data_IF_469517991454
#
_entry.id   IF_469517991454
#
_cell.length_a   1.000
_cell.length_b   1.000
_cell.length_c   1.000
_cell.angle_alpha   90.00
_cell.angle_beta   90.00
_cell.angle_gamma   90.00
#
_symmetry.space_group_name_H-M   'P 1'
#
loop_
_entity.id
_entity.type
_entity.pdbx_description
1 polymer ?
#
# COMPACT_ATOMS: atom_id res chain seq x y z
N UNK A 1 -3.59 -24.79 13.22
CA UNK A 1 -4.79 -23.27 12.29
C UNK A 1 -4.25 -21.96 12.68
N UNK A 2 -4.09 -21.91 14.12
CA UNK A 2 -3.30 -20.32 14.60
C UNK A 2 -1.71 -20.20 13.96
N UNK A 3 -1.14 -21.15 13.84
CA UNK A 3 0.54 -20.65 12.88
C UNK A 3 0.15 -20.02 11.54
N UNK A 4 -0.98 -20.73 10.93
CA UNK A 4 -0.85 -20.50 9.58
C UNK A 4 -1.50 -18.65 9.28
N UNK A 5 -2.20 -18.70 10.42
CA UNK A 5 -2.71 -17.17 10.23
C UNK A 5 -1.68 -16.12 10.54
N UNK A 6 -1.00 -16.18 11.71
CA UNK A 6 0.36 -15.56 12.42
C UNK A 6 1.73 -14.87 10.79
N UNK A 7 1.52 -16.39 10.30
CA UNK A 7 2.24 -16.38 8.81
C UNK A 7 1.49 -15.57 7.60
N UNK A 8 0.09 -15.47 7.83
CA UNK A 8 -0.49 -14.88 6.60
C UNK A 8 -0.46 -13.25 7.19
N UNK A 9 -0.69 -12.93 7.83
CA UNK A 9 -0.34 -11.69 8.73
C UNK A 9 0.77 -11.02 8.42
N UNK A 10 1.78 -11.89 8.38
CA UNK A 10 3.36 -11.57 8.45
C UNK A 10 3.81 -11.49 7.17
N UNK A 11 3.35 -12.19 6.12
CA UNK A 11 3.22 -12.32 4.95
C UNK A 11 2.27 -10.43 4.14
N UNK A 12 1.19 -10.41 5.13
CA UNK A 12 1.30 -8.89 4.61
C UNK A 12 1.28 -8.14 4.98
N UNK A 13 1.77 -7.63 6.25
CA UNK A 13 2.95 -6.93 6.87
C UNK A 13 4.44 -6.24 6.45
N UNK A 14 4.86 -7.67 6.10
CA UNK A 14 5.88 -7.33 4.80
C UNK A 14 5.72 -6.74 3.65
N UNK A 15 4.93 -7.25 3.14
CA UNK A 15 3.98 -6.77 1.55
C UNK A 15 3.95 -5.72 1.84
N UNK A 16 4.15 -4.72 2.64
CA UNK A 16 3.20 -3.44 3.36
C UNK A 16 4.50 -2.25 3.52
N UNK A 17 5.16 -2.71 4.18
CA UNK A 17 6.34 -2.27 5.20
C UNK A 17 7.35 -1.25 4.11
N UNK A 18 7.59 -2.00 3.24
CA UNK A 18 8.15 -0.65 1.88
C UNK A 18 7.56 0.41 2.17
N UNK A 19 8.28 1.63 2.26
CA UNK A 19 7.75 2.85 2.15
C UNK A 19 6.66 3.19 0.85
N UNK A 20 7.39 3.37 -0.04
CA UNK A 20 6.43 3.03 -1.38
C UNK A 20 5.15 2.25 -1.60
N UNK A 21 5.11 1.70 -0.88
CA UNK A 21 4.12 0.18 -0.94
C UNK A 21 2.59 0.82 -0.02
N UNK A 22 3.34 1.49 0.94
CA UNK A 22 2.59 2.36 1.81
C UNK A 22 1.79 3.15 1.40
N UNK A 23 2.40 4.23 0.47
CA UNK A 23 1.99 5.71 -0.22
C UNK A 23 1.23 5.12 -1.33
N UNK A 24 1.72 3.89 -2.23
CA UNK A 24 0.98 3.43 -2.78
C UNK A 24 -0.88 3.26 -2.69
N UNK A 25 -0.65 2.29 -1.37
CA UNK A 25 -1.92 1.62 -0.76
C UNK A 25 -3.01 2.91 -0.22
N UNK A 26 -2.17 3.86 0.46
CA UNK A 26 -2.47 5.51 1.20
C UNK A 26 -3.40 6.15 0.11
N UNK A 27 -2.46 6.11 -0.77
CA UNK A 27 -2.86 6.60 -2.53
C UNK A 27 -4.54 6.25 -3.19
N UNK A 28 -4.33 4.54 -3.51
CA UNK A 28 -5.52 4.02 -3.26
C UNK A 28 -6.87 4.38 -2.93
N UNK A 29 -6.31 3.90 -1.39
CA UNK A 29 -7.61 4.50 -0.17
C UNK A 29 -7.89 5.86 -0.69
N UNK A 30 -6.99 6.35 -0.97
CA UNK A 30 -7.86 8.36 -1.07
C UNK A 30 -8.38 8.54 -2.37
N UNK A 31 -7.68 8.34 -3.28
CA UNK A 31 -8.52 8.52 -4.91
C UNK A 31 -9.11 7.89 -5.75
N UNK A 32 -9.50 6.31 -4.97
CA UNK A 32 -9.77 5.16 -5.69
C UNK A 32 -8.82 4.78 -6.22
N UNK A 33 -9.40 3.92 -7.53
CA UNK A 33 -8.31 3.34 -8.53
C UNK A 33 -8.44 4.09 -10.10
N UNK A 34 -6.81 3.70 -9.96
CA UNK A 34 -5.98 4.38 -10.50
C UNK A 34 -5.26 3.40 -11.54
N UNK A 35 -4.52 4.28 -12.89
CA UNK A 35 -4.17 3.22 -13.80
C UNK A 35 -2.47 3.20 -13.51
N UNK A 36 -1.63 2.43 -13.50
CA UNK A 36 -0.06 2.36 -13.56
C UNK A 36 0.75 3.08 -13.48
N UNK A 37 0.71 4.20 -14.61
CA UNK A 37 1.40 5.65 -14.97
C UNK A 37 1.21 6.90 -13.87
N UNK A 38 -0.24 6.50 -13.61
CA UNK A 38 -0.56 7.42 -12.38
C UNK A 38 -0.34 7.32 -10.84
N UNK A 39 -0.17 6.13 -10.64
CA UNK A 39 0.54 5.80 -9.36
C UNK A 39 1.40 5.63 -9.29
N UNK A 40 2.30 5.83 -10.13
CA UNK A 40 3.63 6.11 -10.71
C UNK A 40 4.28 7.18 -10.41
N UNK A 41 3.85 7.79 -11.13
CA UNK A 41 4.23 9.80 -10.99
C UNK A 41 3.75 10.20 -9.70
N UNK A 42 2.68 9.85 -9.49
CA UNK A 42 2.03 10.17 -7.22
C UNK A 42 3.15 10.00 -6.34
N UNK A 43 3.61 8.75 -7.02
CA UNK A 43 4.81 8.38 -5.77
C UNK A 43 6.32 8.74 -6.13
N UNK A 44 6.34 9.30 -7.07
CA UNK A 44 7.63 10.55 -7.66
C UNK A 44 8.50 9.47 -7.84
N UNK A 45 8.29 8.25 -9.04
CA UNK A 45 9.18 7.48 -9.43
C UNK A 45 9.45 7.82 -10.82
N UNK A 46 10.53 7.66 -11.31
CA UNK A 46 11.01 8.09 -12.91
C UNK A 46 10.22 6.63 -13.82
N UNK A 47 9.57 7.19 -14.37
CA UNK A 47 8.89 5.93 -15.42
C UNK A 47 9.28 5.48 -16.24
N UNK A 48 10.42 6.11 -16.73
CA UNK A 48 11.91 4.92 -17.46
C UNK A 48 12.93 4.44 -16.63
N UNK A 49 13.21 5.09 -15.71
CA UNK A 49 15.00 4.09 -14.39
C UNK A 49 13.70 3.33 -13.77
N UNK A 50 13.04 3.93 -13.47
CA UNK A 50 12.36 3.22 -11.68
C UNK A 50 11.18 1.52 -12.51
N UNK A 51 11.00 1.98 -13.36
CA UNK A 51 9.88 1.00 -13.71
C UNK A 51 9.43 -0.34 -12.79
N UNK A 52 10.88 -0.76 -13.55
CA UNK A 52 11.34 -2.69 -13.28
C UNK A 52 10.93 -2.42 -11.69
N UNK A 53 11.33 -1.63 -10.67
CA UNK A 53 11.38 -1.57 -9.37
C UNK A 53 9.76 -1.47 -9.58
N UNK A 54 9.24 -0.78 -9.84
CA UNK A 54 7.48 -0.30 -9.67
C UNK A 54 6.65 -1.44 -9.77
N UNK A 55 7.18 -2.23 -11.14
CA UNK A 55 6.39 -3.31 -11.32
C UNK A 55 6.58 -4.34 -10.23
N UNK A 56 7.72 -4.21 -9.10
CA UNK A 56 7.89 -5.06 -8.64
C UNK A 56 6.84 -4.98 -7.17
N UNK A 57 7.10 -3.72 -6.75
CA UNK A 57 6.27 -3.11 -5.68
C UNK A 57 4.59 -3.43 -6.01
N UNK A 58 3.52 -3.02 -7.25
CA UNK A 58 2.99 -3.46 -7.27
C UNK A 58 2.47 -4.88 -7.32
N UNK A 59 3.53 -5.97 -7.75
CA UNK A 59 3.12 -7.20 -7.58
C UNK A 59 3.03 -7.71 -6.43
N UNK A 60 4.53 -7.23 -5.31
CA UNK A 60 3.88 -7.47 -4.13
C UNK A 60 2.95 -7.27 -3.56
N UNK A 61 2.30 -6.53 -3.65
CA UNK A 61 0.98 -5.79 -2.90
C UNK A 61 -0.14 -6.33 -3.45
N UNK A 62 -0.67 -7.12 -4.95
CA UNK A 62 -1.07 -7.55 -5.51
C UNK A 62 -0.91 -9.38 -4.61
N UNK A 63 0.34 -9.77 -4.89
CA UNK A 63 0.24 -10.76 -4.35
C UNK A 63 -0.38 -11.26 -3.05
N UNK A 64 0.23 -10.37 -2.16
CA UNK A 64 -0.53 -10.09 -0.74
C UNK A 64 -2.19 -9.97 -0.80
N UNK A 65 -3.16 -9.66 -1.86
CA UNK A 65 -4.11 -9.49 -1.65
C UNK A 65 -4.32 -7.89 -1.46
N UNK A 66 -3.90 -6.96 -1.14
CA UNK A 66 -3.55 -5.55 -0.71
C UNK A 66 -4.37 -5.04 -1.65
N UNK A 67 -4.10 -4.88 -2.76
CA UNK A 67 -4.45 -4.66 -4.36
C UNK A 67 -5.19 -5.46 -5.26
N UNK A 68 -6.04 -4.73 -5.59
CA UNK A 68 -6.37 -5.89 -7.42
C UNK A 68 -6.07 -4.72 -8.48
N UNK A 69 -6.44 -5.43 -9.65
CA UNK A 69 -6.72 -4.88 -10.94
C UNK A 69 -7.99 -5.30 -11.73
N UNK A 70 -9.06 -3.57 -11.61
CA UNK A 70 -10.02 -3.78 -11.50
C UNK A 70 -10.48 -4.22 -13.64
N UNK A 71 -11.16 -5.12 -13.59
CA UNK A 71 -11.58 -6.05 -14.93
C UNK A 71 -12.26 -5.04 -16.12
N UNK A 72 -11.51 -4.68 -17.08
CA UNK A 72 -12.43 -3.70 -17.98
C UNK A 72 -11.62 -2.06 -17.87
N UNK A 73 -11.61 -1.71 -17.00
CA UNK A 73 -10.53 -0.69 -16.93
C UNK A 73 -9.05 -0.46 -17.00
N UNK A 74 -8.13 -1.87 -16.06
CA UNK A 74 -6.78 -2.02 -15.85
C UNK A 74 -6.73 -1.06 -15.15
N UNK A 75 -7.49 -0.36 -14.28
CA UNK A 75 -6.98 0.17 -12.76
C UNK A 75 -6.84 -0.27 -11.73
N UNK A 76 -5.64 -0.24 -11.04
CA UNK A 76 -5.54 -1.28 -9.67
C UNK A 76 -5.98 -0.03 -8.48
N UNK A 77 -6.97 -0.75 -8.02
CA UNK A 77 -7.64 -0.69 -6.51
C UNK A 77 -7.35 -1.62 -5.09
N UNK A 78 -7.67 -0.74 -4.59
CA UNK A 78 -7.06 -1.03 -3.01
C UNK A 78 -8.27 -2.02 -2.89
N UNK A 79 -7.86 -3.28 -1.96
CA UNK A 79 -9.35 -4.45 -1.39
C UNK A 79 -9.26 -3.84 -0.26
N UNK A 80 -10.27 -4.79 0.47
CA UNK A 80 -10.52 -4.40 1.52
C UNK A 80 -9.58 -4.74 3.08
N UNK A 81 -8.95 -5.46 2.70
CA UNK A 81 -7.83 -6.17 3.47
C UNK A 81 -6.84 -4.84 3.92
N UNK A 82 -6.36 -4.52 2.16
CA UNK A 82 -5.37 -2.82 1.82
C UNK A 82 -5.98 -1.79 2.73
N UNK A 83 -7.60 -1.45 2.91
CA UNK A 83 -8.18 -0.31 3.51
C UNK A 83 -8.10 -0.60 5.09
N UNK A 84 -7.79 -1.67 5.73
CA UNK A 84 -7.70 -2.65 7.05
C UNK A 84 -6.17 -2.04 7.89
N UNK A 85 -5.42 -2.37 6.75
CA UNK A 85 -3.81 -2.07 6.59
C UNK A 85 -3.49 -0.39 6.54
N UNK A 86 -4.33 0.28 5.88
CA UNK A 86 -3.92 1.66 5.82
C UNK A 86 -4.24 2.51 7.27
N UNK A 87 -5.50 2.15 7.18
CA UNK A 87 -6.03 2.26 8.71
C UNK A 87 -5.34 2.11 10.05
N UNK A 88 -4.57 0.67 10.22
CA UNK A 88 -3.60 0.63 10.92
C UNK A 88 -2.44 1.17 11.19
N UNK A 89 -2.09 1.48 9.96
CA UNK A 89 -1.07 2.52 9.62
C UNK A 89 -1.11 3.59 9.84
N UNK A 90 -2.16 4.20 9.80
CA UNK A 90 -2.36 5.59 10.11
C UNK A 90 -2.66 5.69 12.03
N UNK A 91 -3.16 4.66 12.27
CA UNK A 91 -2.83 4.45 13.90
C UNK A 91 -1.83 4.25 14.70
N UNK A 92 -0.44 3.86 13.80
CA UNK A 92 0.67 3.81 14.34
C UNK A 92 1.19 5.27 13.90
N UNK A 93 1.08 5.53 13.03
CA UNK A 93 1.72 7.30 12.61
C UNK A 93 1.04 8.23 13.16
N UNK A 94 0.05 7.87 13.89
CA UNK A 94 -0.32 8.77 15.25
C UNK A 94 -0.03 8.13 16.29
N UNK A 95 0.22 7.15 16.82
CA UNK A 95 1.18 7.25 18.02
C UNK A 95 1.99 7.44 18.19
N UNK A 96 3.02 7.46 16.57
CA UNK A 96 3.99 7.85 17.00
C UNK A 96 4.41 9.58 17.21
N UNK A 97 3.62 9.97 16.14
CA UNK A 97 3.41 11.64 16.24
C UNK A 97 3.19 11.96 17.56
N UNK A 98 2.53 11.52 18.26
CA UNK A 98 1.85 11.97 19.53
C UNK A 98 2.92 12.15 21.00
N UNK A 99 3.54 10.67 20.47
CA UNK A 99 5.01 10.42 21.18
C UNK A 99 6.13 11.30 21.15
N UNK A 100 6.13 11.48 19.66
CA UNK A 100 7.36 12.66 19.37
C UNK A 100 6.90 13.69 19.57
N UNK A 101 5.95 14.03 20.09
CA UNK A 101 5.44 16.06 20.49
C UNK A 101 4.75 16.27 19.43
N UNK A 102 5.08 16.06 18.55
CA UNK A 102 4.54 16.35 16.49
C UNK A 102 2.68 16.79 16.34
N UNK A 103 2.21 16.08 17.05
CA UNK A 103 0.98 16.62 16.86
C UNK A 103 0.85 18.18 18.27
N UNK A 104 0.65 18.99 17.65
CA UNK A 104 0.02 20.25 18.29
C UNK A 104 -1.40 20.30 17.94
N UNK A 105 -2.29 20.17 19.19
CA UNK A 105 -3.23 20.55 19.25
C UNK A 105 -4.52 21.38 18.39
#
# INVERSE_FOLDING_TARGET
MQRSYERLSSEVLDAASAPVRLQVLKLLSSKGPLPYTEIMYASKLDPVRDAGKFVYHLKTLRKAGLVNVEKGTKKYGITELGKVLVEFSRDLEEYLAVKRGRLFV
#
